data_IF_298665834504
#
_entry.id   IF_298665834504
#
_cell.length_a   1.000
_cell.length_b   1.000
_cell.length_c   1.000
_cell.angle_alpha   90.00
_cell.angle_beta   90.00
_cell.angle_gamma   90.00
#
_symmetry.space_group_name_H-M   'P 1'
#
loop_
_entity.id
_entity.type
_entity.pdbx_description
1 polymer ?
#
# COMPACT_ATOMS: atom_id res chain seq x y z
N UNK A 1 -34.47 2.29 61.59
CA UNK A 1 -34.02 1.53 60.80
C UNK A 1 -34.73 1.31 59.51
N UNK A 2 -34.92 1.69 58.22
CA UNK A 2 -35.05 1.46 57.22
C UNK A 2 -35.04 -0.18 56.24
N UNK A 3 -35.89 -0.70 56.75
CA UNK A 3 -35.20 -2.18 55.40
C UNK A 3 -35.32 -1.64 54.45
N UNK A 4 -34.30 -1.59 53.12
CA UNK A 4 -34.82 -1.67 51.59
C UNK A 4 -34.71 -3.26 51.48
N UNK A 5 -36.10 -3.28 50.96
CA UNK A 5 -36.33 -4.80 50.53
C UNK A 5 -35.44 -4.74 49.10
N UNK A 6 -34.69 -5.42 48.51
CA UNK A 6 -34.42 -5.84 47.35
C UNK A 6 -35.63 -6.19 46.90
N UNK A 7 -36.10 -5.34 46.01
CA UNK A 7 -37.23 -6.43 44.32
C UNK A 7 -36.11 -7.25 43.58
N UNK A 8 -35.87 -8.12 44.02
CA UNK A 8 -35.32 -9.23 42.51
C UNK A 8 -36.19 -9.07 41.63
N UNK A 9 -35.92 -8.03 40.98
CA UNK A 9 -36.17 -8.25 39.27
C UNK A 9 -36.20 -9.68 38.46
N UNK A 10 -37.89 -10.37 38.16
CA UNK A 10 -37.94 -11.37 37.59
C UNK A 10 -37.42 -11.23 36.72
N UNK A 11 -36.92 -12.44 36.27
CA UNK A 11 -35.58 -12.66 34.46
C UNK A 11 -36.89 -13.07 34.25
N UNK A 12 -37.76 -12.74 33.35
CA UNK A 12 -38.54 -13.08 32.01
C UNK A 12 -37.67 -14.43 31.75
N UNK A 13 -38.37 -15.48 31.85
CA UNK A 13 -37.73 -16.59 31.24
C UNK A 13 -37.96 -16.25 29.59
N UNK A 14 -37.06 -15.78 28.72
CA UNK A 14 -36.95 -15.80 27.34
C UNK A 14 -37.61 -17.19 26.77
N UNK A 15 -38.96 -16.89 26.03
CA UNK A 15 -39.51 -18.20 25.35
C UNK A 15 -38.15 -18.42 24.09
N UNK A 16 -37.98 -19.64 24.01
CA UNK A 16 -37.18 -20.54 22.60
C UNK A 16 -37.45 -20.01 21.59
N UNK A 17 -38.54 -20.33 21.59
CA UNK A 17 -39.40 -19.23 20.36
C UNK A 17 -38.33 -17.83 19.93
N UNK A 18 -38.48 -16.98 20.93
CA UNK A 18 -37.99 -15.77 20.78
C UNK A 18 -36.68 -15.28 21.02
N UNK A 19 -35.82 -16.15 21.70
CA UNK A 19 -34.64 -16.46 21.59
C UNK A 19 -33.62 -16.63 20.22
N UNK A 20 -34.47 -17.64 19.52
CA UNK A 20 -33.93 -17.86 18.03
C UNK A 20 -34.19 -16.42 17.60
N UNK A 21 -35.55 -15.86 17.19
CA UNK A 21 -35.93 -14.97 16.47
C UNK A 21 -34.79 -13.31 16.70
N UNK A 22 -34.44 -13.18 17.82
CA UNK A 22 -32.96 -12.01 17.94
C UNK A 22 -31.92 -13.21 17.79
N UNK A 23 -31.46 -14.42 18.07
CA UNK A 23 -30.23 -14.51 17.74
C UNK A 23 -29.61 -14.89 15.96
N UNK A 24 -30.94 -14.84 15.25
CA UNK A 24 -30.75 -15.21 13.93
C UNK A 24 -30.33 -13.82 12.96
N UNK A 25 -30.53 -12.57 13.36
CA UNK A 25 -30.16 -11.44 12.69
C UNK A 25 -28.79 -10.65 13.58
N UNK A 26 -28.68 -11.24 15.00
CA UNK A 26 -27.22 -10.99 15.60
C UNK A 26 -26.08 -11.99 14.82
N UNK A 27 -26.51 -13.45 14.76
CA UNK A 27 -25.29 -14.05 13.97
C UNK A 27 -25.26 -13.04 12.49
N UNK A 28 -26.33 -12.89 11.70
CA UNK A 28 -26.03 -12.39 10.53
C UNK A 28 -24.87 -11.24 10.43
N UNK A 29 -25.62 -9.80 11.37
CA UNK A 29 -24.95 -9.04 11.55
C UNK A 29 -23.12 -9.20 11.70
N UNK A 30 -22.72 -10.33 12.97
CA UNK A 30 -21.85 -10.72 13.31
C UNK A 30 -20.89 -11.37 12.02
N UNK A 31 -21.52 -12.06 11.37
CA UNK A 31 -20.75 -12.69 9.50
C UNK A 31 -20.43 -11.77 8.71
N UNK A 32 -21.15 -10.45 9.12
CA UNK A 32 -20.33 -8.74 8.26
C UNK A 32 -19.51 -8.32 8.77
N UNK A 33 -19.48 -8.37 10.08
CA UNK A 33 -17.96 -7.62 10.58
C UNK A 33 -16.75 -8.49 10.34
N UNK A 34 -17.14 -9.96 11.08
CA UNK A 34 -15.94 -11.09 10.72
C UNK A 34 -15.47 -11.15 8.98
N UNK A 35 -15.93 -10.62 7.88
CA UNK A 35 -15.78 -11.36 6.89
C UNK A 35 -14.81 -10.23 6.75
N UNK A 36 -13.58 -10.43 6.56
CA UNK A 36 -12.25 -9.58 5.91
C UNK A 36 -12.22 -9.12 4.78
N UNK A 37 -12.44 -8.06 4.27
CA UNK A 37 -12.20 -7.78 3.00
C UNK A 37 -10.88 -7.84 2.66
N UNK A 38 -10.79 -9.20 1.42
CA UNK A 38 -9.43 -9.11 1.15
C UNK A 38 -9.09 -7.66 0.19
N UNK A 39 -8.19 -6.78 0.58
CA UNK A 39 -7.93 -5.63 -0.21
C UNK A 39 -6.82 -6.83 -0.84
N UNK A 40 -6.66 -7.21 -1.98
CA UNK A 40 -5.88 -7.08 -3.13
C UNK A 40 -5.41 -6.27 -3.64
N UNK A 41 -4.39 -5.87 -3.86
CA UNK A 41 -3.78 -5.15 -4.81
C UNK A 41 -3.52 -5.90 -6.13
N UNK A 42 -4.41 -5.43 -7.01
CA UNK A 42 -4.95 -6.00 -8.16
C UNK A 42 -3.64 -5.35 -9.71
N UNK A 43 -2.79 -5.93 -10.22
CA UNK A 43 -2.13 -5.64 -11.51
C UNK A 43 -3.32 -5.54 -12.24
N UNK A 44 -3.48 -3.96 -12.60
CA UNK A 44 -4.57 -3.41 -13.44
C UNK A 44 -3.96 -3.11 -15.21
N UNK A 45 -4.21 -3.46 -16.42
CA UNK A 45 -3.81 -2.30 -17.42
C UNK A 45 -4.36 -0.76 -17.07
N UNK A 46 -3.17 -0.19 -17.27
CA UNK A 46 -3.33 1.25 -17.07
C UNK A 46 -2.89 1.53 -18.37
N UNK A 47 -2.94 3.28 -18.41
CA UNK A 47 -2.26 4.25 -19.33
C UNK A 47 -1.15 4.90 -18.50
N UNK A 48 0.33 4.59 -18.92
CA UNK A 48 1.55 5.18 -18.63
C UNK A 48 2.25 5.81 -19.40
N UNK A 49 2.59 7.33 -19.95
CA UNK A 49 3.17 7.87 -20.39
C UNK A 49 2.58 7.68 -22.16
N UNK A 50 0.97 7.70 -22.13
CA UNK A 50 0.92 7.11 -23.65
C UNK A 50 0.23 5.94 -24.28
N UNK A 51 0.87 4.69 -23.29
CA UNK A 51 1.05 3.34 -23.61
C UNK A 51 0.28 2.33 -22.40
N UNK A 52 -0.84 1.70 -22.74
CA UNK A 52 -1.79 0.48 -22.06
C UNK A 52 -0.28 -0.20 -21.58
N UNK A 53 -0.57 -0.25 -20.03
CA UNK A 53 0.62 -1.58 -19.97
C UNK A 53 -0.34 -1.83 -18.33
N UNK A 54 0.74 -3.42 -18.14
CA UNK A 54 0.37 -3.77 -16.74
C UNK A 54 1.03 -3.18 -15.63
N UNK A 55 0.48 -2.87 -15.08
CA UNK A 55 0.89 -1.97 -13.59
C UNK A 55 0.13 -2.40 -12.17
N UNK A 56 1.36 -2.49 -10.89
CA UNK A 56 0.80 -2.28 -9.60
C UNK A 56 0.27 -0.76 -9.05
N UNK A 57 -0.39 -0.67 -8.78
CA UNK A 57 -0.65 1.15 -8.30
C UNK A 57 -0.83 0.51 -6.33
N UNK A 58 -0.12 1.31 -5.84
CA UNK A 58 -0.80 1.61 -4.81
C UNK A 58 -0.45 2.29 -3.73
N UNK A 59 -1.22 3.08 -2.53
CA UNK A 59 -1.39 4.11 -2.15
C UNK A 59 -0.99 3.87 -0.80
N UNK A 60 0.27 4.53 -0.25
CA UNK A 60 0.86 3.57 0.79
C UNK A 60 1.05 5.19 1.95
N UNK A 61 1.35 5.03 3.26
CA UNK A 61 1.69 6.04 3.65
C UNK A 61 2.88 6.21 4.69
N UNK A 62 3.15 7.32 4.87
CA UNK A 62 4.86 7.10 5.67
C UNK A 62 4.47 7.51 6.83
N UNK A 63 5.68 7.30 7.97
CA UNK A 63 5.69 7.83 9.12
C UNK A 63 5.18 9.49 9.56
N UNK A 64 5.46 10.28 8.70
CA UNK A 64 4.97 11.33 8.95
C UNK A 64 3.21 11.43 7.92
N UNK A 65 2.40 10.34 8.17
CA UNK A 65 1.41 9.96 7.17
C UNK A 65 0.68 11.15 5.90
N UNK A 66 1.95 11.01 5.74
CA UNK A 66 1.88 11.91 4.26
C UNK A 66 1.22 10.56 3.09
N UNK A 67 0.25 10.65 2.11
CA UNK A 67 0.01 9.48 1.19
C UNK A 67 1.18 9.65 -0.08
N UNK A 68 1.67 8.73 -0.62
CA UNK A 68 2.40 8.34 -1.69
C UNK A 68 1.98 7.01 -2.40
N UNK A 69 1.74 7.72 -4.03
CA UNK A 69 1.25 6.56 -5.02
C UNK A 69 2.24 5.99 -5.59
N UNK A 70 2.60 4.63 -5.33
CA UNK A 70 3.17 3.54 -5.59
C UNK A 70 3.19 2.72 -7.27
N UNK A 71 3.47 2.90 -8.04
CA UNK A 71 2.97 2.76 -9.66
C UNK A 71 4.32 1.97 -10.11
N UNK A 72 4.34 0.39 -9.94
CA UNK A 72 5.36 -0.32 -10.76
C UNK A 72 4.84 -1.18 -12.29
N UNK A 73 5.87 -0.97 -12.95
CA UNK A 73 5.25 -1.53 -14.31
C UNK A 73 7.01 -1.57 -15.32
N UNK A 74 6.42 -2.60 -16.16
CA UNK A 74 7.53 -2.51 -17.22
C UNK A 74 7.91 -1.32 -17.96
N UNK A 75 9.07 -0.66 -18.80
CA UNK A 75 8.99 0.82 -19.00
C UNK A 75 9.95 0.33 -20.73
N UNK A 76 9.26 0.57 -21.69
CA UNK A 76 10.10 0.71 -22.65
C UNK A 76 11.03 1.65 -22.88
N UNK A 77 10.84 2.41 -22.09
CA UNK A 77 12.05 3.63 -22.42
C UNK A 77 13.43 3.46 -21.48
N UNK A 78 12.83 1.71 -20.77
CA UNK A 78 14.21 1.79 -19.85
C UNK A 78 14.31 0.47 -20.43
N UNK A 79 14.43 -0.35 -21.43
CA UNK A 79 14.91 -1.24 -21.78
C UNK A 79 14.19 -2.46 -21.54
N UNK A 80 12.47 -2.45 -20.98
CA UNK A 80 11.64 -3.50 -20.53
C UNK A 80 11.79 -3.63 -18.80
N UNK A 81 12.91 -2.90 -18.64
CA UNK A 81 13.51 -2.84 -17.04
C UNK A 81 11.90 -2.44 -16.21
N UNK A 82 12.03 -3.40 -14.97
CA UNK A 82 11.12 -2.86 -14.10
C UNK A 82 11.14 -1.61 -12.99
N UNK A 83 10.33 -0.67 -13.19
CA UNK A 83 10.36 0.86 -12.74
C UNK A 83 9.50 0.84 -11.92
N UNK A 84 9.84 1.23 -10.51
CA UNK A 84 9.02 1.61 -9.68
C UNK A 84 8.98 3.19 -9.62
N UNK A 85 8.04 4.33 -10.01
CA UNK A 85 7.39 5.69 -10.06
C UNK A 85 6.77 5.83 -8.50
N UNK A 86 7.64 6.65 -7.64
CA UNK A 86 7.25 7.29 -6.22
C UNK A 86 6.47 8.27 -7.00
N UNK A 87 5.26 8.48 -6.33
CA UNK A 87 4.58 9.77 -6.45
C UNK A 87 3.74 10.64 -5.19
N UNK A 88 4.13 11.99 -4.98
CA UNK A 88 3.89 12.39 -3.97
C UNK A 88 2.96 13.87 -4.11
N UNK A 89 2.46 14.14 -3.66
CA UNK A 89 0.91 15.45 -3.70
C UNK A 89 2.00 16.49 -4.25
N UNK A 90 0.92 16.93 -5.55
CA UNK A 90 1.22 17.92 -6.14
C UNK A 90 1.74 19.00 -5.50
N UNK A 91 2.47 20.00 -5.49
CA UNK A 91 2.45 21.60 -4.93
C UNK A 91 3.40 21.54 -3.46
N UNK A 92 3.61 20.44 -3.04
CA UNK A 92 4.23 20.64 -1.91
C UNK A 92 5.74 20.15 -1.51
N UNK A 93 5.85 19.34 -2.58
CA UNK A 93 7.61 19.04 -2.33
C UNK A 93 7.98 18.72 -3.96
N UNK A 94 8.93 19.22 -4.31
CA UNK A 94 9.77 18.39 -5.70
C UNK A 94 11.55 17.69 -5.01
N UNK A 95 10.85 16.45 -6.07
CA UNK A 95 12.26 15.84 -6.06
C UNK A 95 13.02 15.95 -7.05
N UNK A 96 14.49 16.60 -6.21
CA UNK A 96 15.76 16.66 -7.11
C UNK A 96 16.53 15.67 -7.33
N UNK A 97 16.75 15.74 -8.96
CA UNK A 97 17.63 13.96 -10.17
C UNK A 97 18.93 14.97 -10.03
N UNK A 98 19.68 13.85 -9.87
CA UNK A 98 19.72 12.64 -9.83
C UNK A 98 19.38 12.24 -8.46
N UNK A 99 18.97 11.20 -7.93
CA UNK A 99 18.83 10.59 -6.30
C UNK A 99 18.41 9.14 -6.38
N UNK A 100 18.89 8.63 -5.10
CA UNK A 100 18.89 7.32 -4.88
C UNK A 100 17.86 7.23 -4.17
N UNK A 101 17.00 5.78 -4.29
CA UNK A 101 15.62 5.07 -3.47
C UNK A 101 16.59 4.65 -2.82
N UNK A 102 16.65 4.32 -1.27
CA UNK A 102 17.40 3.55 -0.65
C UNK A 102 15.67 2.66 0.18
N UNK A 103 16.50 1.13 0.26
CA UNK A 103 15.59 0.31 0.29
C UNK A 103 15.90 -1.04 1.36
N UNK A 104 15.18 -0.67 2.22
CA UNK A 104 16.01 -1.84 3.54
C UNK A 104 14.98 -2.96 3.71
N UNK A 105 15.37 -4.38 4.02
CA UNK A 105 14.88 -5.85 4.43
C UNK A 105 15.63 -5.91 5.34
N UNK A 106 15.32 -5.71 6.56
CA UNK A 106 15.78 -6.44 7.82
C UNK A 106 16.89 -5.81 7.88
N UNK A 107 18.36 -6.81 7.41
CA UNK A 107 19.76 -6.74 7.08
C UNK A 107 20.45 -6.32 5.88
N UNK A 108 19.00 -6.78 5.03
CA UNK A 108 19.52 -6.03 3.43
C UNK A 108 19.20 -4.69 3.37
N UNK A 109 20.23 -3.48 2.38
CA UNK A 109 19.96 -2.75 1.72
C UNK A 109 20.39 -2.81 0.28
N UNK A 110 19.35 -1.86 -0.41
CA UNK A 110 19.92 -1.22 -1.66
C UNK A 110 20.08 0.02 -1.90
N UNK A 111 20.34 0.65 -3.05
CA UNK A 111 20.13 1.90 -3.04
C UNK A 111 20.31 1.80 -5.05
N UNK A 112 18.75 2.01 -5.52
CA UNK A 112 17.69 2.06 -6.27
C UNK A 112 18.09 3.20 -7.26
N UNK A 113 18.96 3.35 -8.96
CA UNK A 113 19.07 3.91 -9.41
C UNK A 113 17.97 4.73 -10.17
N UNK A 114 18.32 6.50 -9.67
CA UNK A 114 17.19 7.00 -10.50
C UNK A 114 17.07 6.93 -12.32
N UNK A 115 15.94 6.96 -13.03
CA UNK A 115 15.92 6.55 -13.73
C UNK A 115 14.37 8.08 -14.34
N UNK A 116 14.36 8.46 -13.61
CA UNK A 116 13.15 9.96 -13.86
C UNK A 116 14.04 10.54 -15.08
N UNK A 117 15.24 10.92 -15.47
CA UNK A 117 15.60 11.65 -16.90
C UNK A 117 15.28 10.97 -17.95
N UNK A 118 15.07 9.30 -18.08
CA UNK A 118 14.80 8.76 -19.28
C UNK A 118 12.87 9.33 -19.49
N UNK A 119 12.27 9.63 -18.47
CA UNK A 119 10.75 9.95 -19.23
C UNK A 119 10.80 11.63 -19.23
N UNK A 120 11.14 11.77 -20.36
CA UNK A 120 11.12 13.73 -20.38
C UNK A 120 10.21 14.21 -19.91
N UNK A 121 8.58 14.21 -19.79
CA UNK A 121 7.89 14.47 -19.44
C UNK A 121 7.91 14.38 -17.78
N UNK A 122 8.21 13.44 -17.01
CA UNK A 122 8.93 13.48 -15.76
C UNK A 122 9.50 14.64 -14.97
N UNK A 123 10.50 14.37 -16.31
CA UNK A 123 11.82 15.28 -15.92
C UNK A 123 11.65 16.72 -15.83
N UNK A 124 10.92 16.97 -17.13
CA UNK A 124 10.20 18.56 -17.03
C UNK A 124 9.31 19.32 -16.12
N UNK A 125 8.38 18.05 -15.71
CA UNK A 125 7.34 18.49 -15.06
C UNK A 125 7.70 19.29 -13.57
N UNK A 126 7.89 20.47 -13.65
CA UNK A 126 8.14 21.08 -11.84
C UNK A 126 7.39 20.88 -11.15
N UNK A 127 5.92 20.46 -11.34
CA UNK A 127 5.56 20.32 -10.21
C UNK A 127 5.01 18.91 -9.63
N UNK A 128 4.93 18.05 -10.20
CA UNK A 128 4.81 16.82 -10.26
C UNK A 128 5.95 16.79 -9.28
N UNK A 129 5.68 16.27 -7.49
CA UNK A 129 6.80 15.30 -6.90
C UNK A 129 6.52 13.94 -7.37
N UNK A 130 7.42 13.57 -8.04
CA UNK A 130 7.62 12.01 -8.77
C UNK A 130 8.94 11.69 -9.17
N UNK A 131 9.31 10.37 -8.95
CA UNK A 131 10.70 9.69 -9.21
C UNK A 131 10.43 8.42 -9.54
N UNK A 132 11.33 7.62 -10.50
CA UNK A 132 11.21 6.92 -11.16
C UNK A 132 12.55 5.96 -11.25
N UNK A 133 12.61 4.38 -10.18
CA UNK A 133 13.62 3.86 -9.89
C UNK A 133 13.67 2.27 -10.48
N UNK A 134 14.86 2.15 -10.90
CA UNK A 134 15.42 1.36 -11.41
C UNK A 134 15.16 0.02 -10.22
N UNK A 135 14.00 -1.00 -10.05
CA UNK A 135 13.72 -2.01 -9.50
C UNK A 135 14.34 -3.56 -9.43
N UNK A 136 15.06 -3.87 -10.84
CA UNK A 136 15.24 -5.26 -11.08
C UNK A 136 16.32 -5.81 -10.09
N UNK A 137 17.48 -4.60 -9.86
CA UNK A 137 18.53 -5.32 -8.97
C UNK A 137 17.74 -5.73 -7.76
N UNK A 138 16.70 -5.09 -6.77
CA UNK A 138 16.12 -5.35 -5.92
C UNK A 138 15.26 -6.69 -6.02
N UNK A 139 14.41 -7.23 -6.89
CA UNK A 139 13.43 -7.76 -7.27
C UNK A 139 14.31 -8.86 -7.24
N UNK A 140 15.31 -9.25 -8.27
CA UNK A 140 16.09 -10.26 -8.12
C UNK A 140 17.15 -10.83 -7.34
N UNK A 141 17.26 -9.89 -6.16
CA UNK A 141 17.98 -9.86 -5.19
C UNK A 141 17.04 -10.61 -3.79
N UNK A 142 15.91 -10.36 -4.38
CA UNK A 142 15.10 -11.10 -3.02
C UNK A 142 14.30 -12.47 -3.08
N UNK A 143 14.45 -13.47 -2.44
CA UNK A 143 13.90 -14.75 -2.46
C UNK A 143 12.65 -14.64 -2.02
N UNK A 144 12.10 -14.10 -0.96
CA UNK A 144 10.66 -14.02 -0.31
C UNK A 144 10.45 -12.73 -0.48
N UNK A 145 8.62 -12.66 -0.85
CA UNK A 145 8.08 -11.24 -0.23
C UNK A 145 8.13 -10.89 1.23
N UNK A 146 8.90 -10.25 1.58
CA UNK A 146 9.42 -9.87 2.80
C UNK A 146 8.48 -8.22 2.90
N UNK A 147 8.30 -7.51 4.16
CA UNK A 147 8.39 -6.33 4.25
C UNK A 147 9.19 -5.49 3.65
N UNK A 148 9.24 -4.45 3.18
CA UNK A 148 10.63 -3.37 3.12
C UNK A 148 10.52 -1.63 3.58
N UNK A 149 11.15 -1.30 3.59
CA UNK A 149 11.07 0.40 3.89
C UNK A 149 11.73 1.18 3.10
N UNK A 150 11.15 1.41 2.38
CA UNK A 150 11.48 2.91 1.55
C UNK A 150 12.22 4.13 1.87
N UNK A 151 12.98 4.47 1.67
CA UNK A 151 13.62 5.97 2.59
C UNK A 151 14.03 6.61 1.20
N UNK A 152 14.02 7.97 1.00
CA UNK A 152 13.95 9.00 0.01
C UNK A 152 14.34 10.45 0.70
N UNK A 153 16.03 10.63 0.60
CA UNK A 153 16.44 11.69 0.87
C UNK A 153 15.89 13.21 0.62
N UNK A 154 15.27 13.84 1.69
CA UNK A 154 15.15 15.35 2.26
C UNK A 154 13.03 14.80 1.28
N UNK A 155 12.90 13.97 1.28
CA UNK A 155 10.97 13.61 1.18
C UNK A 155 10.57 12.81 1.76
N UNK A 156 10.80 11.65 2.26
CA UNK A 156 10.47 10.98 3.07
C UNK A 156 11.27 9.72 4.01
N UNK A 157 11.56 9.86 5.43
CA UNK A 157 12.20 9.20 6.27
C UNK A 157 12.35 7.22 6.04
N UNK A 158 11.13 6.80 5.88
CA UNK A 158 10.56 5.46 6.02
C UNK A 158 8.88 5.74 5.21
N UNK A 159 8.95 4.61 4.51
CA UNK A 159 7.84 4.18 3.98
C UNK A 159 7.64 3.05 3.99
N UNK A 160 6.55 2.15 4.62
CA UNK A 160 6.76 0.68 4.48
C UNK A 160 6.05 0.07 3.52
N UNK A 161 6.16 -0.66 2.85
CA UNK A 161 6.03 -1.62 1.88
C UNK A 161 5.46 -3.35 2.29
N UNK A 162 4.36 -2.90 2.32
CA UNK A 162 3.92 -5.11 2.51
C UNK A 162 4.24 -5.39 1.99
N UNK A 163 4.20 -6.84 2.11
CA UNK A 163 4.38 -8.53 1.95
C UNK A 163 4.05 -8.44 0.31
N UNK A 164 2.66 -8.11 0.33
CA UNK A 164 1.71 -8.32 -0.68
C UNK A 164 2.14 -7.43 -1.91
N UNK A 165 2.72 -6.24 -1.70
CA UNK A 165 2.86 -5.42 -2.61
C UNK A 165 4.41 -5.70 -3.37
N UNK A 166 5.20 -6.08 -2.55
CA UNK A 166 6.37 -7.04 -2.94
C UNK A 166 5.91 -8.04 -3.74
N UNK A 167 4.93 -8.84 -3.39
CA UNK A 167 4.50 -10.16 -4.17
C UNK A 167 3.96 -9.94 -5.50
N UNK A 168 3.38 -9.09 -6.03
CA UNK A 168 3.15 -7.90 -7.21
C UNK A 168 3.75 -7.55 -7.97
N UNK A 169 5.37 -6.46 -7.44
CA UNK A 169 6.11 -6.23 -8.61
C UNK A 169 6.70 -7.30 -8.49
N UNK A 170 7.10 -8.73 -7.81
CA UNK A 170 7.50 -9.79 -8.09
C UNK A 170 6.75 -10.52 -9.28
N UNK A 171 5.46 -10.57 -9.31
CA UNK A 171 5.09 -11.23 -10.65
C UNK A 171 4.57 -10.26 -12.00
N UNK A 172 5.05 -8.75 -12.37
CA UNK A 172 5.20 -8.29 -13.07
C UNK A 172 6.81 -8.18 -13.37
N UNK A 173 7.84 -8.71 -12.97
CA UNK A 173 9.18 -9.41 -13.34
C UNK A 173 9.49 -10.20 -14.39
#
# INVERSE_FOLDING_TARGET
>A
MPLWILKMTKITKLNKKNFFIVLLPLSILLSLVFNPIKVNAEIAETEINGELMNASIEFLRDLDFETWQLVTYKSPLAEDKLILRVIGYPGNLRIDHPTNLQVDSGRKRWFLSDKTLLNVDLANDRRQAAAEFDLDELINNIDKNRPLRLSLSGVFSELPVPPFVVKEWRSLS
#
